data_IF_754439631761
#
_entry.id   IF_754439631761
#
_cell.length_a   1.000
_cell.length_b   1.000
_cell.length_c   1.000
_cell.angle_alpha   90.00
_cell.angle_beta   90.00
_cell.angle_gamma   90.00
#
_symmetry.space_group_name_H-M   'P 1'
#
loop_
_entity.id
_entity.type
_entity.pdbx_description
1 polymer ?
#
# COMPACT_ATOMS: atom_id res chain seq x y z
N UNK A 1 8.07 13.62 -9.79
CA UNK A 1 7.17 12.83 -8.37
C UNK A 1 6.86 13.61 -7.59
N UNK A 2 5.42 13.49 -7.59
CA UNK A 2 4.62 15.05 -6.41
C UNK A 2 4.01 14.18 -5.59
N UNK A 3 3.70 13.22 -5.36
CA UNK A 3 2.85 12.63 -4.42
C UNK A 3 3.17 10.95 -4.14
N UNK A 4 2.58 10.34 -3.26
CA UNK A 4 2.82 9.12 -2.91
C UNK A 4 1.72 8.87 -1.68
N UNK A 5 1.04 7.65 -2.00
CA UNK A 5 0.17 7.04 -1.41
C UNK A 5 0.97 6.05 -0.49
N UNK A 6 0.27 5.73 0.89
CA UNK A 6 0.66 4.59 1.42
C UNK A 6 -0.94 3.89 1.59
N UNK A 7 -0.80 2.81 1.37
CA UNK A 7 -2.15 2.17 1.73
C UNK A 7 -1.58 0.94 2.44
N UNK A 8 -2.28 0.22 3.61
CA UNK A 8 -1.59 -0.95 4.12
C UNK A 8 -3.32 -1.52 4.73
N UNK A 9 -3.10 -2.64 5.08
CA UNK A 9 -4.69 -3.62 6.10
C UNK A 9 -4.14 -4.72 6.37
N UNK A 10 -3.94 -4.68 7.64
CA UNK A 10 -3.44 -5.52 8.62
C UNK A 10 -4.44 -5.78 9.57
N UNK A 11 -4.80 -6.61 10.47
CA UNK A 11 -5.35 -7.33 11.73
C UNK A 11 -6.90 -6.85 11.37
N UNK A 12 -7.15 -6.63 10.37
CA UNK A 12 -8.62 -6.13 10.06
C UNK A 12 -8.54 -4.65 10.29
N UNK A 13 -7.54 -3.91 10.16
CA UNK A 13 -7.60 -2.80 9.98
C UNK A 13 -6.90 -1.67 8.52
N UNK A 14 -7.67 -0.89 8.33
CA UNK A 14 -7.11 0.08 7.01
C UNK A 14 -6.38 1.10 7.32
N UNK A 15 -5.01 1.21 6.85
CA UNK A 15 -3.97 2.44 7.49
C UNK A 15 -3.53 3.16 5.71
N UNK A 16 -4.15 4.56 5.92
CA UNK A 16 -3.87 5.50 4.74
C UNK A 16 -2.56 6.87 5.35
N UNK A 17 -2.08 6.75 4.21
CA UNK A 17 -1.00 8.22 4.57
C UNK A 17 -0.33 8.62 3.02
N UNK A 18 -0.89 10.07 3.32
CA UNK A 18 -0.09 11.12 1.62
C UNK A 18 0.75 11.77 1.80
N UNK A 19 1.96 11.18 1.30
CA UNK A 19 3.05 12.09 1.46
C UNK A 19 3.50 12.92 0.29
N UNK A 20 3.45 14.17 0.60
CA UNK A 20 3.76 15.66 -0.22
C UNK A 20 5.39 15.50 -0.81
N UNK A 21 5.93 15.26 -2.18
CA UNK A 21 7.09 15.04 -2.00
C UNK A 21 7.41 16.84 -2.18
N UNK A 22 8.85 16.72 -1.46
CA UNK A 22 9.42 18.30 -1.65
C UNK A 22 10.75 18.13 -2.26
N UNK A 23 11.28 16.90 -2.44
CA UNK A 23 12.72 17.01 -3.00
C UNK A 23 12.92 15.42 -3.71
N UNK A 24 13.48 15.59 -4.66
CA UNK A 24 13.89 14.27 -5.33
C UNK A 24 15.43 14.32 -5.89
N UNK A 25 15.89 13.22 -5.87
CA UNK A 25 17.55 13.13 -6.41
C UNK A 25 17.11 11.30 -7.12
N UNK A 26 18.09 11.37 -7.76
CA UNK A 26 17.71 10.14 -8.37
C UNK A 26 17.93 8.69 -7.59
N UNK A 27 18.05 8.87 -6.53
CA UNK A 27 17.94 7.30 -5.98
C UNK A 27 17.07 7.87 -4.06
N UNK A 28 16.54 8.89 -4.08
CA UNK A 28 15.64 9.45 -2.66
C UNK A 28 14.83 10.28 -2.86
N UNK A 29 13.71 10.32 -2.32
CA UNK A 29 12.62 11.24 -1.99
C UNK A 29 12.34 11.78 -0.69
N UNK A 30 12.77 13.05 -0.78
CA UNK A 30 12.18 13.42 0.71
C UNK A 30 10.69 14.23 0.58
N UNK A 31 9.69 13.76 1.55
CA UNK A 31 8.40 13.80 1.80
C UNK A 31 8.39 14.48 3.16
N UNK A 32 6.68 15.38 3.07
CA UNK A 32 6.24 15.77 4.36
C UNK A 32 4.65 14.88 4.35
N UNK A 33 4.36 14.08 5.52
CA UNK A 33 3.05 13.79 5.56
C UNK A 33 2.21 14.81 6.13
N UNK A 34 0.61 14.82 6.19
CA UNK A 34 0.14 15.35 6.77
C UNK A 34 0.20 16.33 8.01
N UNK A 35 0.84 15.05 9.37
CA UNK A 35 0.72 15.70 10.28
C UNK A 35 2.06 16.36 10.13
N UNK A 36 2.82 16.89 9.23
CA UNK A 36 4.03 17.39 9.35
C UNK A 36 5.20 17.07 9.58
N UNK A 37 4.98 15.57 9.65
CA UNK A 37 5.66 14.20 9.91
C UNK A 37 7.19 14.21 8.38
N UNK A 38 8.29 14.73 8.68
CA UNK A 38 9.15 14.60 7.20
C UNK A 38 9.71 13.20 7.16
N UNK A 39 9.73 12.81 6.15
CA UNK A 39 10.25 11.29 6.22
C UNK A 39 10.76 11.06 4.56
N UNK A 40 12.16 10.20 4.35
CA UNK A 40 12.60 10.14 3.45
C UNK A 40 12.79 8.66 3.07
N UNK A 41 12.48 8.70 1.68
CA UNK A 41 12.38 7.50 0.96
C UNK A 41 13.47 6.80 -0.12
N UNK A 42 13.93 5.71 0.13
CA UNK A 42 14.62 5.19 -1.07
C UNK A 42 13.96 4.92 -2.33
N UNK A 43 14.06 4.99 -3.12
CA UNK A 43 13.47 4.93 -4.49
C UNK A 43 13.48 3.23 -4.78
N UNK A 44 14.26 2.64 -4.00
CA UNK A 44 14.77 1.13 -4.48
C UNK A 44 13.29 0.27 -3.30
N UNK A 45 13.13 1.15 -2.54
CA UNK A 45 12.47 0.54 -1.11
C UNK A 45 11.08 0.82 -1.90
N UNK A 46 10.80 1.94 -2.39
CA UNK A 46 9.33 1.93 -3.16
C UNK A 46 9.17 1.18 -4.28
N UNK A 47 10.08 0.60 -4.70
CA UNK A 47 10.01 0.08 -6.53
C UNK A 47 10.03 -1.56 -5.85
N UNK A 48 9.87 -1.84 -4.30
CA UNK A 48 10.07 -3.38 -3.56
C UNK A 48 8.13 -3.54 -3.08
N UNK A 49 8.45 -2.28 -3.05
CA UNK A 49 6.82 -1.96 -2.13
C UNK A 49 5.91 -1.80 -2.77
N UNK A 50 5.55 -2.14 -3.67
CA UNK A 50 4.75 -1.24 -4.93
C UNK A 50 3.30 -1.35 -4.52
N UNK A 51 2.84 -2.87 -3.74
CA UNK A 51 1.55 -3.18 -3.44
C UNK A 51 1.16 -2.27 -2.40
N UNK A 52 2.03 -1.63 -1.65
CA UNK A 52 1.86 -0.69 -0.36
C UNK A 52 1.81 0.87 -0.92
N UNK A 53 2.61 1.19 -1.74
CA UNK A 53 2.79 2.50 -1.74
C UNK A 53 2.69 2.58 -3.35
N UNK A 54 1.84 3.78 -3.60
CA UNK A 54 1.37 4.09 -4.96
C UNK A 54 2.00 5.48 -5.44
N UNK A 55 2.78 5.70 -6.53
CA UNK A 55 3.08 6.82 -6.84
C UNK A 55 2.08 7.47 -7.88
N UNK A 56 2.29 8.94 -7.46
CA UNK A 56 1.58 9.84 -8.68
C UNK A 56 -0.01 9.41 -8.90
N UNK A 57 -0.38 9.15 -7.28
CA UNK A 57 -2.20 8.60 -7.47
C UNK A 57 -2.97 9.86 -7.85
N UNK A 58 -3.94 8.99 -9.36
CA UNK A 58 -4.53 9.90 -9.93
C UNK A 58 -5.87 10.49 -9.09
N UNK A 59 -6.35 9.55 -8.19
CA UNK A 59 -7.90 9.25 -7.53
C UNK A 59 -7.45 8.44 -6.31
N UNK A 60 -7.24 9.16 -5.44
CA UNK A 60 -6.62 8.27 -4.22
C UNK A 60 -7.93 7.45 -3.63
N UNK A 61 -9.23 7.90 -3.65
CA UNK A 61 -9.98 7.62 -3.66
C UNK A 61 -10.02 6.21 -4.20
N UNK A 62 -10.06 6.35 -5.40
CA UNK A 62 -10.63 4.66 -6.60
C UNK A 62 -9.06 3.68 -5.99
N UNK A 63 -7.87 4.49 -5.74
CA UNK A 63 -6.68 3.72 -5.48
C UNK A 63 -7.06 3.07 -4.43
N UNK A 64 -7.80 3.83 -3.21
CA UNK A 64 -7.51 2.76 -1.80
C UNK A 64 -8.91 1.95 -2.15
N UNK A 65 -9.97 1.84 -3.03
CA UNK A 65 -10.95 0.64 -3.04
C UNK A 65 -10.35 -0.22 -3.91
N UNK A 66 -9.74 0.21 -5.09
CA UNK A 66 -8.83 -0.45 -6.08
C UNK A 66 -8.33 -1.75 -4.83
N UNK A 67 -7.29 -1.17 -3.98
CA UNK A 67 -6.24 -2.30 -2.66
C UNK A 67 -7.07 -3.02 -1.68
N UNK A 68 -8.56 -2.23 -1.67
CA UNK A 68 -9.32 -2.77 -0.69
C UNK A 68 -9.91 -4.11 -1.32
N UNK A 69 -10.08 -3.63 -2.67
CA UNK A 69 -10.86 -5.14 -3.51
C UNK A 69 -10.30 -6.72 -3.92
N UNK A 70 -8.82 -5.70 -4.07
CA UNK A 70 -7.28 -6.79 -3.99
C UNK A 70 -7.31 -7.33 -2.69
N UNK A 71 -7.34 -7.05 -1.90
CA UNK A 71 -7.28 -7.66 -0.34
C UNK A 71 -8.38 -8.55 0.17
N UNK A 72 -9.76 -8.67 -0.43
CA UNK A 72 -10.81 -9.03 -0.23
C UNK A 72 -10.39 -9.89 -1.08
N UNK A 73 -9.95 -10.54 -2.39
CA UNK A 73 -9.85 -11.07 -3.29
C UNK A 73 -8.98 -12.13 -2.51
N UNK A 74 -7.84 -11.69 -2.44
CA UNK A 74 -6.36 -12.34 -1.36
C UNK A 74 -7.53 -13.30 -0.63
N UNK A 75 -7.93 -12.88 0.73
CA UNK A 75 -8.40 -13.14 1.69
C UNK A 75 -9.55 -14.33 1.35
N UNK A 76 -10.17 -14.31 0.41
CA UNK A 76 -11.23 -15.06 -0.06
C UNK A 76 -10.68 -16.73 -0.52
N UNK A 77 -9.29 -16.03 -1.37
CA UNK A 77 -8.90 -17.61 -1.76
C UNK A 77 -7.88 -18.18 -0.49
N UNK A 78 -7.69 -17.55 0.69
CA UNK A 78 -6.91 -18.35 1.43
C UNK A 78 -8.05 -18.93 2.23
N UNK A 79 -9.14 -18.37 2.79
CA UNK A 79 -10.54 -18.94 3.16
C UNK A 79 -10.86 -20.08 2.54
N UNK A 80 -11.03 -20.39 0.91
CA UNK A 80 -11.45 -21.08 -0.06
C UNK A 80 -9.73 -22.44 0.23
N UNK A 81 -8.39 -22.15 0.17
CA UNK A 81 -7.20 -23.20 0.52
C UNK A 81 -7.46 -23.60 2.33
N UNK A 82 -8.06 -22.81 2.83
CA UNK A 82 -7.95 -23.66 4.28
C UNK A 82 -9.64 -24.63 4.39
N UNK A 83 -10.46 -24.14 3.58
CA UNK A 83 -11.43 -24.95 3.41
C UNK A 83 -10.79 -26.31 3.17
N UNK A 84 -10.14 -26.21 1.64
CA UNK A 84 -10.06 -26.89 1.03
C UNK A 84 -9.45 -28.26 1.66
N UNK A 85 -8.04 -27.88 2.87
CA UNK A 85 -6.92 -28.24 3.71
C UNK A 85 -8.24 -29.35 5.25
N UNK A 86 -9.45 -28.71 4.93
CA UNK A 86 -10.20 -28.91 6.37
C UNK A 86 -10.78 -30.27 5.88
N UNK A 87 -10.93 -30.10 4.35
CA UNK A 87 -12.11 -31.52 3.62
C UNK A 87 -10.93 -32.63 3.71
N UNK A 88 -9.56 -32.33 3.42
CA UNK A 88 -8.96 -33.17 3.34
C UNK A 88 -7.89 -34.07 4.40
N UNK A 89 -8.32 -33.25 5.94
CA UNK A 89 -8.27 -33.94 6.85
C UNK A 89 -9.38 -35.14 7.11
N UNK A 90 -10.29 -35.68 6.36
CA UNK A 90 -11.45 -36.43 6.84
C UNK A 90 -11.43 -37.81 6.16
#
# INVERSE_FOLDING_TARGET
MEKILYVEFEEGKFKTDTFIVKKETNGTVETIAKDGTKRKFFKSNLEKNKQNYIIEPNDEIKEKEFFLKNKKTEMEKIIEQINDEIKNLN
#
